data_IF_839385195231
#
_entry.id   IF_839385195231
#
_cell.length_a   1.000
_cell.length_b   1.000
_cell.length_c   1.000
_cell.angle_alpha   90.00
_cell.angle_beta   90.00
_cell.angle_gamma   90.00
#
_symmetry.space_group_name_H-M   'P 1'
#
loop_
_entity.id
_entity.type
_entity.pdbx_description
1 polymer ?
#
# COMPACT_ATOMS: atom_id res chain seq x y z
N UNK A 1 22.05 -49.23 36.14
CA UNK A 1 21.26 -49.75 36.69
C UNK A 1 20.41 -49.36 35.04
N UNK A 2 19.61 -50.78 35.04
CA UNK A 2 18.82 -50.49 33.31
C UNK A 2 17.73 -49.86 33.50
N UNK A 3 17.01 -49.86 32.14
CA UNK A 3 15.66 -49.96 31.73
C UNK A 3 15.41 -47.83 31.49
N UNK A 4 14.58 -47.87 29.99
CA UNK A 4 14.13 -48.36 29.41
C UNK A 4 13.23 -47.78 28.31
N UNK A 5 13.45 -48.14 27.23
CA UNK A 5 12.98 -47.78 26.18
C UNK A 5 11.57 -47.87 25.97
N UNK A 6 10.73 -47.08 25.49
CA UNK A 6 9.35 -47.43 23.95
C UNK A 6 9.41 -46.03 23.03
N UNK A 7 9.45 -46.33 21.88
CA UNK A 7 9.01 -45.76 20.76
C UNK A 7 7.68 -46.40 19.94
N UNK A 8 6.38 -45.86 19.37
CA UNK A 8 5.62 -46.53 19.34
C UNK A 8 5.30 -45.81 17.29
N UNK A 9 5.79 -46.53 16.60
CA UNK A 9 5.43 -46.28 15.05
C UNK A 9 4.47 -46.96 14.88
N UNK A 10 3.60 -45.57 13.80
CA UNK A 10 2.60 -46.47 12.89
C UNK A 10 2.44 -46.16 11.58
N UNK A 11 2.69 -46.83 10.69
CA UNK A 11 2.31 -47.13 9.27
C UNK A 11 1.21 -47.65 8.91
N UNK A 12 0.28 -47.02 8.21
CA UNK A 12 -0.53 -47.47 7.36
C UNK A 12 -0.26 -47.79 5.48
N UNK A 13 -0.54 -49.02 5.44
CA UNK A 13 0.14 -49.37 3.82
C UNK A 13 -0.87 -48.64 2.47
N UNK A 14 -0.20 -48.78 1.52
CA UNK A 14 -0.31 -48.52 -0.08
C UNK A 14 -1.99 -49.63 -0.55
N UNK A 15 -2.72 -49.39 -1.23
CA UNK A 15 -3.03 -49.53 -2.71
C UNK A 15 -3.62 -48.75 -3.94
N UNK A 16 -3.16 -48.63 -4.76
CA UNK A 16 -3.62 -48.26 -6.36
C UNK A 16 -4.57 -49.02 -6.77
N UNK A 17 -5.59 -48.62 -7.82
CA UNK A 17 -5.89 -49.29 -8.33
C UNK A 17 -6.47 -48.05 -10.04
N UNK A 18 -5.80 -48.23 -10.65
CA UNK A 18 -6.53 -47.83 -12.67
C UNK A 18 -8.08 -47.20 -12.74
N UNK A 19 -8.19 -46.25 -13.52
CA UNK A 19 -8.76 -45.94 -15.02
C UNK A 19 -9.94 -46.46 -15.28
N UNK A 20 -10.75 -45.56 -15.85
CA UNK A 20 -11.92 -45.75 -17.08
C UNK A 20 -12.49 -44.87 -17.16
N UNK A 21 -12.54 -44.24 -18.57
CA UNK A 21 -13.08 -43.91 -19.49
C UNK A 21 -14.96 -43.57 -19.34
N UNK A 22 -15.50 -42.21 -19.65
CA UNK A 22 -16.60 -42.50 -20.29
C UNK A 22 -17.81 -41.82 -19.56
N UNK A 23 -18.30 -40.78 -20.51
CA UNK A 23 -19.88 -40.74 -20.09
C UNK A 23 -20.14 -39.16 -20.21
N UNK A 24 -20.40 -38.76 -21.26
CA UNK A 24 -21.35 -37.14 -21.90
C UNK A 24 -22.37 -37.49 -20.90
N UNK A 25 -23.03 -36.86 -19.86
CA UNK A 25 -24.33 -36.20 -19.30
C UNK A 25 -24.16 -34.98 -19.21
N UNK A 26 -25.35 -33.93 -19.81
CA UNK A 26 -25.71 -32.67 -19.05
C UNK A 26 -27.31 -33.13 -18.71
N UNK A 27 -27.38 -32.61 -17.25
CA UNK A 27 -28.49 -31.93 -17.10
C UNK A 27 -28.77 -30.86 -16.30
N UNK A 28 -29.38 -29.23 -17.11
CA UNK A 28 -30.56 -28.55 -16.78
C UNK A 28 -30.52 -28.43 -15.71
N UNK A 29 -30.29 -26.79 -15.63
CA UNK A 29 -31.02 -26.10 -14.77
C UNK A 29 -31.94 -26.52 -13.27
N UNK A 30 -31.75 -25.93 -12.22
CA UNK A 30 -32.43 -26.02 -10.92
C UNK A 30 -32.31 -25.01 -10.08
N UNK A 31 -33.43 -23.87 -10.79
CA UNK A 31 -33.15 -22.74 -9.69
C UNK A 31 -34.36 -23.18 -8.70
N UNK A 32 -33.34 -22.62 -7.27
CA UNK A 32 -33.73 -22.95 -6.00
C UNK A 32 -34.44 -21.82 -5.55
N UNK A 33 -35.98 -21.43 -5.76
CA UNK A 33 -36.71 -20.36 -5.33
C UNK A 33 -37.55 -20.69 -4.08
N UNK A 34 -37.17 -20.22 -2.72
CA UNK A 34 -37.33 -20.21 -1.76
C UNK A 34 -38.50 -18.70 -1.27
N UNK A 35 -40.13 -19.50 -1.80
CA UNK A 35 -40.83 -18.83 -0.74
C UNK A 35 -41.38 -18.82 0.46
N UNK A 36 -40.93 -17.65 0.79
CA UNK A 36 -41.41 -17.86 2.39
C UNK A 36 -42.65 -17.58 2.44
N UNK A 37 -44.10 -18.22 2.79
CA UNK A 37 -45.10 -17.78 2.89
C UNK A 37 -45.60 -16.87 4.14
N UNK A 38 -45.83 -15.84 4.39
CA UNK A 38 -46.55 -15.30 5.77
C UNK A 38 -47.96 -15.18 5.37
N UNK A 39 -49.07 -15.33 6.09
CA UNK A 39 -50.24 -14.86 5.95
C UNK A 39 -50.58 -13.86 7.32
N UNK A 40 -51.19 -13.14 7.28
CA UNK A 40 -51.85 -11.97 7.88
C UNK A 40 -52.81 -11.16 7.16
N UNK A 41 -53.95 -11.13 7.54
CA UNK A 41 -55.44 -10.62 7.28
C UNK A 41 -55.18 -9.30 7.20
N UNK A 42 -55.93 -9.24 6.14
CA UNK A 42 -57.42 -8.12 6.25
C UNK A 42 -57.34 -6.50 7.38
N UNK A 43 -57.36 -5.47 6.48
CA UNK A 43 -57.83 -4.12 7.07
C UNK A 43 -57.69 -2.73 6.12
N UNK A 44 -58.47 -2.85 4.99
CA UNK A 44 -58.96 -1.42 4.10
C UNK A 44 -59.35 -0.25 4.85
N UNK A 45 -60.04 1.04 3.98
CA UNK A 45 -58.77 1.93 3.29
C UNK A 45 -59.10 3.48 4.36
N UNK A 46 -58.21 4.06 3.55
CA UNK A 46 -58.70 5.27 3.67
C UNK A 46 -57.59 6.81 3.24
N UNK A 47 -57.35 7.61 2.38
CA UNK A 47 -57.31 8.73 2.14
C UNK A 47 -56.53 9.56 3.30
N UNK A 48 -55.50 10.37 3.17
CA UNK A 48 -55.32 11.89 2.55
C UNK A 48 -54.10 12.62 2.49
N UNK A 49 -54.06 13.76 1.23
CA UNK A 49 -52.52 13.94 1.43
C UNK A 49 -52.16 14.53 2.75
N UNK A 50 -50.98 14.92 3.04
CA UNK A 50 -50.56 16.22 3.52
C UNK A 50 -48.63 15.98 2.70
N UNK A 51 -48.43 17.65 2.75
CA UNK A 51 -46.74 17.94 2.35
C UNK A 51 -46.17 17.92 3.81
N UNK A 52 -44.78 17.82 3.01
CA UNK A 52 -44.02 18.71 4.40
C UNK A 52 -43.25 18.12 5.52
N UNK A 53 -41.89 18.25 5.61
CA UNK A 53 -40.68 18.80 6.16
C UNK A 53 -39.87 17.81 6.76
N UNK A 54 -38.52 18.46 6.50
CA UNK A 54 -37.37 17.80 6.76
C UNK A 54 -37.21 17.87 8.49
N UNK A 55 -36.48 16.94 9.38
CA UNK A 55 -36.07 17.03 10.11
C UNK A 55 -34.80 16.06 10.41
N UNK A 56 -33.70 16.79 10.63
CA UNK A 56 -32.75 16.44 10.85
C UNK A 56 -32.28 16.39 12.62
N UNK A 57 -31.93 14.85 12.72
CA UNK A 57 -31.69 14.33 14.33
C UNK A 57 -30.29 14.18 14.41
N UNK A 58 -29.82 15.64 15.15
CA UNK A 58 -28.33 15.57 15.36
C UNK A 58 -28.52 14.86 16.89
N UNK A 59 -27.30 14.25 17.03
CA UNK A 59 -27.09 13.72 18.45
C UNK A 59 -25.52 13.99 18.64
N UNK A 60 -25.29 14.79 19.40
CA UNK A 60 -23.48 15.41 19.86
C UNK A 60 -23.78 14.41 21.14
N UNK A 61 -22.84 14.21 21.58
CA UNK A 61 -22.20 13.44 22.57
C UNK A 61 -22.13 13.79 24.32
N UNK A 62 -22.34 12.77 25.09
CA UNK A 62 -22.71 12.61 26.39
C UNK A 62 -20.68 12.56 26.75
N UNK A 63 -20.42 13.13 27.27
CA UNK A 63 -19.40 13.53 28.21
C UNK A 63 -19.21 13.19 29.42
N UNK A 64 -18.68 12.27 29.94
CA UNK A 64 -18.59 11.41 31.22
C UNK A 64 -17.01 12.31 31.85
N UNK A 65 -17.07 12.76 32.56
CA UNK A 65 -15.92 12.93 33.77
C UNK A 65 -15.63 11.86 34.52
N UNK A 66 -14.58 11.83 34.86
CA UNK A 66 -14.19 11.03 35.94
C UNK A 66 -12.89 10.54 36.29
N UNK A 67 -12.81 10.96 37.07
CA UNK A 67 -11.26 10.63 38.39
C UNK A 67 -10.04 10.60 37.91
N UNK A 68 -9.31 11.90 38.87
CA UNK A 68 -7.84 11.68 39.23
C UNK A 68 -7.03 10.66 39.87
N UNK A 69 -6.77 10.10 39.79
CA UNK A 69 -5.82 9.32 39.84
C UNK A 69 -4.24 9.33 40.48
N UNK A 70 -4.04 10.20 41.47
CA UNK A 70 -2.54 10.53 42.49
C UNK A 70 -1.77 9.39 42.23
N UNK A 71 -0.26 9.24 41.39
CA UNK A 71 0.33 8.52 41.59
C UNK A 71 1.69 9.60 41.59
N UNK A 72 2.26 8.77 42.85
CA UNK A 72 3.56 9.00 43.50
C UNK A 72 4.50 8.49 42.84
N UNK A 73 5.88 9.04 42.21
CA UNK A 73 7.03 8.82 41.52
C UNK A 73 7.63 8.10 42.74
N UNK A 74 8.05 7.15 43.57
CA UNK A 74 8.99 6.22 43.90
C UNK A 74 10.45 6.41 42.93
N UNK A 75 11.21 7.20 43.39
CA UNK A 75 12.63 7.65 42.48
C UNK A 75 13.53 6.43 43.96
N UNK A 76 13.92 5.43 42.94
CA UNK A 76 15.39 4.37 43.46
C UNK A 76 16.21 4.61 42.42
N UNK A 77 17.16 5.03 42.41
CA UNK A 77 18.51 5.76 41.34
C UNK A 77 18.91 4.59 41.56
N UNK A 78 19.98 3.91 40.43
CA UNK A 78 21.45 3.41 40.23
C UNK A 78 22.51 3.98 38.91
N UNK A 79 23.65 4.21 39.30
CA UNK A 79 24.41 4.54 38.72
C UNK A 79 24.88 4.12 37.97
N UNK A 80 25.22 3.56 36.63
CA UNK A 80 26.20 2.95 35.91
C UNK A 80 26.62 3.49 34.79
N UNK A 81 28.06 4.47 34.98
CA UNK A 81 28.80 5.10 34.56
C UNK A 81 29.45 3.66 33.71
N UNK A 82 29.35 3.35 32.50
CA UNK A 82 29.78 2.25 31.10
C UNK A 82 30.54 3.11 30.17
N UNK A 83 32.03 3.21 30.50
CA UNK A 83 32.36 4.22 29.44
C UNK A 83 33.13 2.10 28.65
N UNK A 84 32.57 2.57 27.56
CA UNK A 84 33.53 1.48 26.46
C UNK A 84 34.36 2.01 25.16
N UNK A 85 35.69 2.82 25.57
CA UNK A 85 36.32 2.68 24.38
C UNK A 85 36.07 1.74 22.89
N UNK A 86 36.11 2.34 21.72
CA UNK A 86 36.53 2.27 21.04
C UNK A 86 37.63 1.61 20.31
N UNK A 87 37.40 0.72 19.76
CA UNK A 87 38.37 0.07 19.18
C UNK A 87 38.34 -0.47 17.73
N UNK A 88 39.01 0.65 16.93
CA UNK A 88 39.08 -0.03 15.47
C UNK A 88 39.43 -0.83 15.10
N UNK A 89 39.17 -1.73 14.16
CA UNK A 89 39.98 -2.59 13.07
C UNK A 89 40.03 -2.41 11.92
N UNK A 90 40.82 -1.86 11.24
CA UNK A 90 41.28 -1.56 10.23
C UNK A 90 41.75 -2.62 9.39
N UNK A 91 41.15 -3.76 8.36
CA UNK A 91 41.56 -4.75 7.72
C UNK A 91 41.49 -4.43 6.36
N UNK A 92 42.76 -3.76 5.58
CA UNK A 92 42.97 -3.71 4.37
C UNK A 92 42.80 -4.88 3.91
N UNK A 93 42.29 -5.33 2.57
CA UNK A 93 42.43 -6.30 2.23
C UNK A 93 42.53 -5.62 0.41
N UNK A 94 43.68 -5.70 -0.39
CA UNK A 94 43.80 -5.80 -1.85
C UNK A 94 43.33 -6.38 -2.57
N UNK A 95 41.88 -5.87 -3.33
CA UNK A 95 41.45 -6.25 -4.29
C UNK A 95 41.76 -6.33 -5.63
N UNK A 96 42.46 -7.11 -6.01
CA UNK A 96 42.73 -6.90 -7.29
C UNK A 96 41.85 -6.32 -8.37
N UNK A 97 42.53 -5.06 -9.15
CA UNK A 97 41.45 -4.50 -10.63
C UNK A 97 42.52 -5.07 -11.74
N UNK A 98 40.69 -6.06 -12.28
CA UNK A 98 40.82 -6.53 -12.97
C UNK A 98 40.08 -5.79 -14.35
N UNK A 99 41.23 -5.06 -15.42
CA UNK A 99 40.83 -4.23 -16.50
C UNK A 99 40.12 -5.42 -17.68
N UNK A 100 38.95 -5.08 -17.60
CA UNK A 100 38.51 -5.66 -18.99
C UNK A 100 38.63 -4.77 -20.06
N UNK A 101 39.31 -5.18 -21.09
CA UNK A 101 39.54 -4.52 -22.38
C UNK A 101 38.60 -5.17 -23.41
N UNK A 102 37.71 -3.78 -24.01
CA UNK A 102 36.15 -4.28 -24.14
C UNK A 102 36.27 -3.17 -25.54
N UNK A 103 37.02 -3.40 -26.48
CA UNK A 103 36.72 -3.32 -27.94
C UNK A 103 35.76 -2.18 -28.55
N UNK A 104 36.04 -0.84 -29.47
CA UNK A 104 35.25 -0.04 -29.73
C UNK A 104 34.82 -0.94 -31.24
N UNK A 105 33.01 -0.81 -31.32
CA UNK A 105 32.34 -1.36 -32.57
C UNK A 105 31.83 0.40 -32.74
N UNK A 106 33.16 0.30 -34.30
CA UNK A 106 32.20 1.50 -35.14
C UNK A 106 31.03 1.21 -35.28
N UNK A 107 30.04 2.11 -35.41
CA UNK A 107 28.39 2.01 -36.28
C UNK A 107 28.27 3.23 -36.70
N UNK A 108 28.74 3.53 -38.24
CA UNK A 108 28.25 3.68 -39.32
C UNK A 108 27.02 4.56 -39.41
N UNK A 109 27.81 5.72 -39.33
CA UNK A 109 27.33 7.10 -39.83
C UNK A 109 25.88 7.27 -41.53
N UNK A 110 24.87 6.75 -41.23
CA UNK A 110 24.07 7.06 -42.61
C UNK A 110 23.85 8.11 -42.72
N UNK A 111 24.58 9.07 -44.00
CA UNK A 111 24.58 10.55 -44.22
C UNK A 111 22.97 10.30 -45.01
N UNK A 112 21.94 10.66 -44.39
CA UNK A 112 20.84 11.36 -44.51
C UNK A 112 20.98 13.07 -45.61
N UNK A 113 20.29 12.80 -46.59
CA UNK A 113 20.75 14.31 -47.48
C UNK A 113 20.01 15.38 -46.28
N UNK A 114 21.09 16.10 -46.47
CA UNK A 114 20.56 17.70 -46.19
C UNK A 114 19.82 18.45 -47.05
N UNK A 115 18.57 18.83 -46.11
CA UNK A 115 17.54 19.82 -46.84
C UNK A 115 18.30 21.32 -46.34
N UNK A 116 18.34 21.65 -47.37
CA UNK A 116 19.24 23.45 -47.16
C UNK A 116 18.08 24.60 -47.50
N UNK A 117 16.69 24.36 -46.49
CA UNK A 117 15.93 25.13 -45.67
C UNK A 117 15.92 25.70 -44.73
N UNK A 118 16.23 26.74 -44.66
CA UNK A 118 15.95 27.96 -43.78
C UNK A 118 16.43 27.90 -42.36
N UNK A 119 17.87 28.02 -41.96
CA UNK A 119 18.60 28.86 -40.99
C UNK A 119 17.37 29.69 -40.11
N UNK A 120 16.73 29.51 -39.55
CA UNK A 120 16.56 30.45 -38.30
C UNK A 120 16.45 29.41 -36.95
N UNK A 121 17.90 29.20 -36.54
CA UNK A 121 17.87 28.53 -35.20
C UNK A 121 18.10 29.69 -33.94
N UNK A 122 16.81 30.43 -33.45
CA UNK A 122 16.70 30.80 -32.44
C UNK A 122 17.30 30.27 -31.37
N UNK A 123 17.68 31.05 -30.25
CA UNK A 123 18.26 30.40 -29.10
C UNK A 123 17.77 29.23 -28.58
N UNK A 124 17.80 27.98 -28.60
CA UNK A 124 16.84 27.39 -27.77
C UNK A 124 16.99 27.78 -26.41
N UNK A 125 15.84 27.93 -25.72
CA UNK A 125 15.64 28.64 -24.43
C UNK A 125 15.74 27.03 -24.05
N UNK A 126 16.96 26.75 -23.52
CA UNK A 126 16.73 25.69 -22.90
C UNK A 126 15.83 25.77 -20.96
N UNK A 127 14.64 26.17 -21.04
CA UNK A 127 14.16 26.49 -20.09
C UNK A 127 14.02 25.19 -19.10
N UNK A 128 14.71 25.42 -17.76
CA UNK A 128 14.75 23.89 -17.16
C UNK A 128 13.67 23.36 -17.31
N UNK A 129 14.02 21.79 -16.77
CA UNK A 129 12.99 20.89 -17.17
C UNK A 129 11.78 21.13 -15.91
N UNK A 130 10.96 21.39 -15.74
CA UNK A 130 9.47 21.84 -15.44
C UNK A 130 9.39 20.81 -14.37
N UNK A 131 9.54 21.08 -13.25
CA UNK A 131 9.70 20.70 -11.77
C UNK A 131 8.53 20.26 -11.27
N UNK A 132 8.03 19.09 -11.06
CA UNK A 132 6.55 18.54 -11.04
C UNK A 132 6.07 19.27 -9.64
N UNK A 133 4.86 19.71 -9.89
CA UNK A 133 4.01 20.57 -8.39
C UNK A 133 3.90 19.74 -7.75
N UNK A 134 4.17 19.77 -6.66
CA UNK A 134 3.90 19.19 -4.91
C UNK A 134 2.57 19.05 -4.81
N UNK A 135 1.92 17.47 -4.46
CA UNK A 135 1.02 17.08 -4.56
C UNK A 135 -0.19 17.93 -3.88
N UNK A 136 0.14 18.29 -2.64
CA UNK A 136 -0.52 19.01 -1.33
C UNK A 136 -0.90 20.34 -2.49
N UNK A 137 0.17 20.88 -3.38
CA UNK A 137 -0.21 22.45 -4.34
C UNK A 137 -1.31 22.20 -5.76
N UNK A 138 -1.56 21.34 -5.93
CA UNK A 138 -2.65 21.17 -6.94
C UNK A 138 -3.69 21.38 -6.58
N UNK A 139 -4.00 22.72 -7.62
CA UNK A 139 -5.31 23.22 -7.51
C UNK A 139 -6.85 22.67 -7.32
N UNK A 140 -7.55 22.88 -6.16
CA UNK A 140 -8.68 22.46 -5.82
C UNK A 140 -8.52 21.15 -5.48
N UNK A 141 -7.36 20.11 -5.20
CA UNK A 141 -7.49 19.27 -4.04
C UNK A 141 -7.80 19.49 -2.91
N UNK A 142 -8.95 18.44 -2.29
CA UNK A 142 -8.93 18.17 -1.19
C UNK A 142 -8.98 17.46 -0.20
N UNK A 143 -8.54 16.29 -1.00
CA UNK A 143 -8.33 15.23 -0.03
C UNK A 143 -8.12 13.95 -0.92
N UNK A 144 -7.14 13.01 0.00
CA UNK A 144 -6.47 11.92 -1.00
C UNK A 144 -7.27 10.77 -0.03
N UNK A 145 -7.41 9.77 -1.05
CA UNK A 145 -8.07 7.99 -0.86
C UNK A 145 -7.63 7.28 -1.25
N UNK A 146 -7.07 6.55 0.05
CA UNK A 146 -5.94 4.96 -0.26
C UNK A 146 -7.44 3.88 -0.51
N UNK A 147 -7.37 2.80 -1.50
CA UNK A 147 -7.54 1.73 -1.47
C UNK A 147 -7.41 0.27 -1.32
N UNK A 148 -7.64 -0.33 0.01
CA UNK A 148 -6.99 -1.07 0.69
C UNK A 148 -7.74 -2.55 -0.04
N UNK A 149 -7.70 -3.63 -0.47
CA UNK A 149 -8.45 -4.70 -0.86
C UNK A 149 -8.06 -6.30 0.08
N UNK A 150 -7.81 -6.11 1.52
CA UNK A 150 -7.21 -7.67 1.60
C UNK A 150 -9.03 -8.20 2.15
N UNK A 151 -9.74 -8.03 2.16
CA UNK A 151 -10.71 -8.64 2.17
C UNK A 151 -12.18 -7.87 1.69
N UNK A 152 -11.99 -7.27 0.65
CA UNK A 152 -12.76 -6.31 0.14
C UNK A 152 -12.12 -4.78 -0.21
N UNK A 153 -12.98 -4.32 -0.87
CA UNK A 153 -12.22 -2.50 -0.72
C UNK A 153 -12.79 -2.34 0.47
N UNK A 154 -11.64 -1.19 0.95
CA UNK A 154 -11.24 -0.09 1.76
C UNK A 154 -11.30 0.95 1.65
N UNK A 155 -11.64 2.19 2.44
CA UNK A 155 -11.46 3.43 1.49
C UNK A 155 -10.72 4.24 2.89
N UNK A 156 -9.65 4.83 3.00
CA UNK A 156 -8.90 5.75 4.04
C UNK A 156 -8.86 6.93 3.31
N UNK A 157 -9.37 8.30 3.39
CA UNK A 157 -9.23 9.23 3.42
C UNK A 157 -8.83 10.01 4.05
N UNK A 158 -7.79 11.20 3.69
CA UNK A 158 -6.73 12.21 4.36
C UNK A 158 -7.16 13.23 3.70
N UNK A 159 -7.57 14.44 4.39
CA UNK A 159 -7.26 15.94 4.41
C UNK A 159 -5.65 15.95 3.62
N UNK A 160 -5.87 16.43 2.74
CA UNK A 160 -4.44 17.31 2.34
C UNK A 160 -3.42 17.96 3.40
N UNK A 161 -3.43 18.95 3.86
CA UNK A 161 -3.17 18.64 5.38
C UNK A 161 -3.00 18.50 6.60
N UNK A 162 -3.74 17.16 6.10
CA UNK A 162 -3.77 15.98 7.36
C UNK A 162 -2.12 15.62 8.20
N UNK A 163 -2.15 15.40 9.39
CA UNK A 163 -1.32 15.05 10.10
C UNK A 163 -0.58 13.52 9.47
N UNK A 164 -1.06 12.87 8.89
CA UNK A 164 -0.80 11.49 7.97
C UNK A 164 0.31 11.60 6.75
N UNK A 165 -0.50 12.88 6.23
CA UNK A 165 0.61 12.81 5.12
C UNK A 165 1.28 13.83 5.29
N UNK A 166 1.72 14.79 6.30
CA UNK A 166 2.86 15.85 6.45
C UNK A 166 3.43 14.89 7.76
N UNK A 167 3.33 13.97 8.14
CA UNK A 167 4.44 13.15 9.30
C UNK A 167 4.81 11.78 8.76
N UNK A 168 6.47 11.84 8.95
CA UNK A 168 6.57 10.69 8.79
C UNK A 168 6.37 10.05 10.11
N UNK A 169 6.28 8.69 10.27
CA UNK A 169 5.88 7.83 11.40
C UNK A 169 7.03 7.18 11.53
N UNK A 170 7.55 6.71 13.06
CA UNK A 170 8.95 5.77 13.35
C UNK A 170 8.60 4.54 13.13
N UNK A 171 9.67 4.11 13.42
CA UNK A 171 9.56 2.49 12.94
C UNK A 171 9.50 1.84 14.43
N UNK A 172 9.48 0.42 14.51
CA UNK A 172 8.61 -0.12 13.77
C UNK A 172 7.36 0.51 13.31
N UNK A 173 6.11 0.05 12.71
CA UNK A 173 4.61 0.69 12.41
C UNK A 173 3.94 -0.91 13.73
N UNK A 174 2.95 0.08 14.01
CA UNK A 174 2.26 -0.77 14.98
C UNK A 174 0.61 -0.59 15.31
N UNK A 175 0.00 -0.89 16.23
CA UNK A 175 -1.32 -0.60 16.17
C UNK A 175 -1.39 0.47 17.13
N UNK A 176 0.03 1.10 17.22
CA UNK A 176 0.32 2.41 18.56
C UNK A 176 0.48 3.64 17.42
N UNK A 177 0.91 3.48 16.07
CA UNK A 177 1.42 4.12 15.05
C UNK A 177 1.07 3.84 13.98
N UNK A 178 0.42 4.17 13.19
CA UNK A 178 -0.21 3.94 11.89
C UNK A 178 -1.08 4.49 11.57
N UNK A 179 -1.30 5.10 10.14
CA UNK A 179 -2.33 5.66 9.67
C UNK A 179 -3.69 4.85 8.84
N UNK A 180 -2.98 3.67 8.69
CA UNK A 180 -4.21 2.47 8.32
C UNK A 180 -3.50 1.18 8.64
N UNK A 181 -5.40 0.50 9.09
CA UNK A 181 -4.95 -0.99 9.63
C UNK A 181 -5.86 -2.26 8.45
N UNK A 182 -4.69 -2.53 7.98
CA UNK A 182 -5.95 -3.74 6.59
C UNK A 182 -5.95 -4.94 7.27
N UNK A 183 -5.02 -5.09 8.48
CA UNK A 183 -5.42 -6.21 9.46
C UNK A 183 -4.81 -6.04 10.62
N UNK A 184 -4.96 -6.95 11.60
CA UNK A 184 -4.63 -6.55 12.96
C UNK A 184 -3.28 -7.14 13.35
N UNK A 185 -2.07 -7.74 12.10
CA UNK A 185 -0.60 -7.31 11.42
C UNK A 185 -0.38 -7.01 10.44
N UNK A 186 -1.11 -5.96 9.91
CA UNK A 186 -0.82 -4.72 8.67
C UNK A 186 -0.85 -3.49 8.80
N UNK A 187 -0.15 -2.85 8.96
CA UNK A 187 0.01 -1.36 9.29
C UNK A 187 0.28 -0.38 8.22
N UNK A 188 -0.03 0.72 7.96
CA UNK A 188 0.66 1.49 6.89
C UNK A 188 0.83 2.95 7.46
N UNK A 189 1.92 3.66 6.38
CA UNK A 189 2.19 4.91 6.94
C UNK A 189 1.64 5.67 5.49
N UNK A 190 1.15 7.14 5.51
CA UNK A 190 1.11 7.43 4.08
C UNK A 190 1.83 8.96 3.80
N UNK A 191 2.23 9.24 3.50
CA UNK A 191 3.02 10.68 3.21
C UNK A 191 3.36 11.10 1.84
N UNK A 192 3.81 12.27 1.50
CA UNK A 192 3.95 13.07 0.35
C UNK A 192 6.00 12.61 0.50
N UNK A 193 6.11 12.43 -0.35
CA UNK A 193 7.50 12.33 -0.57
C UNK A 193 7.94 12.48 -2.32
N UNK A 194 9.50 12.34 -1.92
CA UNK A 194 9.88 12.10 -3.61
C UNK A 194 9.76 11.35 -4.43
N UNK A 195 10.75 11.10 -5.57
CA UNK A 195 10.64 10.35 -6.73
C UNK A 195 10.90 8.57 -5.94
N UNK A 196 12.06 8.60 -5.10
CA UNK A 196 12.55 7.47 -4.64
C UNK A 196 11.79 6.97 -3.45
N UNK A 197 10.50 7.76 -2.91
CA UNK A 197 10.14 7.43 -1.98
C UNK A 197 10.20 7.78 -0.62
N UNK A 198 11.01 8.66 -0.40
CA UNK A 198 11.68 9.20 0.69
C UNK A 198 10.54 11.06 0.98
N UNK A 199 10.61 10.69 2.51
CA UNK A 199 9.25 11.86 3.18
C UNK A 199 10.09 12.89 2.69
N UNK A 200 8.93 13.50 2.10
CA UNK A 200 9.37 15.20 1.57
C UNK A 200 7.99 15.71 1.61
N UNK A 201 7.22 16.62 2.83
CA UNK A 201 5.92 17.46 2.49
C UNK A 201 5.92 18.24 1.51
N UNK A 202 7.29 18.56 0.52
CA UNK A 202 7.27 19.46 -0.58
C UNK A 202 6.95 18.26 -1.79
N UNK A 203 6.77 17.06 -1.62
CA UNK A 203 6.93 15.73 -2.31
C UNK A 203 5.49 16.33 -3.59
N UNK A 204 6.53 16.13 -5.22
CA UNK A 204 5.38 15.83 -6.07
C UNK A 204 4.64 14.65 -6.48
N UNK A 205 5.65 13.61 -5.53
CA UNK A 205 4.99 12.05 -5.18
C UNK A 205 4.20 11.59 -3.89
N UNK A 206 3.27 10.57 -3.63
CA UNK A 206 2.81 9.91 -2.91
C UNK A 206 3.12 8.69 -2.66
N UNK A 207 3.76 8.58 -1.53
CA UNK A 207 4.49 7.18 -0.64
C UNK A 207 3.47 6.32 0.15
N UNK A 208 2.59 5.46 -0.07
CA UNK A 208 2.34 4.16 0.74
C UNK A 208 3.26 3.28 1.52
N UNK A 209 3.77 3.53 2.22
CA UNK A 209 4.82 2.18 3.28
C UNK A 209 4.08 1.77 4.66
N UNK A 210 4.43 0.35 4.68
CA UNK A 210 3.77 -0.50 5.79
C UNK A 210 4.76 -1.44 5.90
N UNK A 211 4.25 -2.53 6.92
CA UNK A 211 4.76 -3.63 7.88
C UNK A 211 3.69 -5.00 7.75
N UNK A 212 4.18 -5.87 7.14
CA UNK A 212 3.02 -6.60 7.57
C UNK A 212 3.87 -7.97 8.15
N UNK A 213 2.92 -8.61 9.12
CA UNK A 213 3.86 -9.42 10.35
C UNK A 213 3.78 -11.13 10.07
N UNK A 214 2.88 -11.37 8.96
CA UNK A 214 2.77 -12.97 8.76
C UNK A 214 3.44 -13.21 7.91
N UNK A 215 4.28 -14.16 7.33
CA UNK A 215 4.86 -15.11 6.54
C UNK A 215 4.07 -16.60 6.05
N UNK A 216 4.55 -17.37 5.19
CA UNK A 216 3.61 -18.46 4.56
C UNK A 216 3.05 -19.15 5.70
N UNK A 217 1.66 -19.95 5.53
CA UNK A 217 1.14 -19.73 4.30
C UNK A 217 0.51 -18.83 4.52
N UNK A 218 0.36 -17.87 5.18
CA UNK A 218 -0.80 -16.62 4.62
C UNK A 218 -0.07 -15.93 3.52
N UNK A 219 -1.34 -15.05 2.99
CA UNK A 219 -1.04 -14.16 2.17
C UNK A 219 0.10 -12.97 2.13
N UNK A 220 0.42 -12.65 1.13
CA UNK A 220 1.17 -11.39 1.13
C UNK A 220 0.61 -10.56 1.64
N UNK A 221 1.17 -9.72 1.78
CA UNK A 221 0.31 -8.25 2.99
C UNK A 221 0.67 -6.90 2.13
N UNK A 222 0.13 -5.94 2.58
CA UNK A 222 0.01 -4.50 1.58
C UNK A 222 -0.42 -4.68 0.19
N UNK A 223 -2.14 -4.84 0.22
CA UNK A 223 -2.97 -5.20 -0.91
C UNK A 223 -3.23 -3.91 -0.98
N UNK A 224 -2.44 -2.45 -1.77
CA UNK A 224 -3.16 -1.61 -2.02
C UNK A 224 -3.51 -2.01 -3.22
N UNK A 225 -5.41 -1.18 -3.72
CA UNK A 225 -5.50 -1.35 -5.03
C UNK A 225 -5.18 -0.14 -6.08
N UNK A 226 -5.66 1.26 -5.05
CA UNK A 226 -5.82 2.68 -5.95
C UNK A 226 -5.06 4.09 -4.92
N UNK A 227 -4.79 4.66 -5.30
CA UNK A 227 -5.00 6.19 -4.85
C UNK A 227 -5.49 6.92 -5.57
N UNK A 228 -6.53 7.79 -4.97
CA UNK A 228 -7.17 8.88 -5.48
C UNK A 228 -6.81 10.11 -5.22
N UNK A 229 -6.90 10.93 -5.90
CA UNK A 229 -7.21 12.70 -5.56
C UNK A 229 -8.47 12.94 -5.47
N UNK A 230 -8.69 14.02 -4.86
CA UNK A 230 -10.16 14.28 -5.01
C UNK A 230 -10.04 15.70 -4.86
N UNK A 231 -11.53 15.91 -5.82
CA UNK A 231 -11.14 17.84 -6.05
C UNK A 231 -12.38 18.17 -5.65
N UNK A 232 -12.58 19.63 -5.28
CA UNK A 232 -13.47 20.35 -4.69
C UNK A 232 -14.70 20.35 -5.92
N UNK A 233 -14.14 20.24 -7.27
CA UNK A 233 -15.83 20.30 -8.22
C UNK A 233 -16.46 18.56 -8.29
N UNK A 234 -15.79 18.09 -7.51
CA UNK A 234 -16.03 16.43 -7.27
C UNK A 234 -15.57 15.55 -8.28
N UNK A 235 -14.69 16.63 -8.78
CA UNK A 235 -13.58 15.40 -10.32
C UNK A 235 -12.70 14.12 -9.33
N UNK A 236 -12.00 13.44 -9.50
CA UNK A 236 -11.26 12.87 -9.06
C UNK A 236 -10.22 12.31 -10.36
N UNK A 237 -8.81 11.89 -9.62
CA UNK A 237 -7.67 11.08 -10.34
C UNK A 237 -7.11 10.13 -9.48
N UNK A 238 -6.61 9.01 -10.02
CA UNK A 238 -6.36 7.72 -9.61
C UNK A 238 -4.74 8.03 -9.93
N UNK A 239 -3.83 7.31 -9.33
CA UNK A 239 -2.63 7.06 -9.66
C UNK A 239 -2.11 6.83 -11.14
N UNK A 240 -0.99 7.50 -11.87
CA UNK A 240 -1.13 7.51 -13.57
C UNK A 240 0.18 6.83 -13.45
N UNK A 241 1.43 6.83 -12.98
CA UNK A 241 2.45 5.65 -13.43
C UNK A 241 3.05 5.57 -11.53
N UNK A 242 3.80 4.05 -11.30
CA UNK A 242 4.54 3.81 -10.14
C UNK A 242 6.42 4.80 -11.03
N UNK A 243 6.65 5.24 -9.55
CA UNK A 243 7.99 5.92 -9.75
C UNK A 243 8.77 5.11 -8.80
N UNK A 244 8.74 4.51 -7.77
CA UNK A 244 9.47 3.75 -7.03
C UNK A 244 8.38 2.63 -6.26
N UNK A 245 9.51 1.43 -5.80
CA UNK A 245 8.63 0.23 -4.78
C UNK A 245 9.54 -0.30 -4.40
N UNK A 246 9.48 -0.83 -3.08
CA UNK A 246 9.93 -2.42 -2.47
C UNK A 246 9.20 -3.32 -1.87
N UNK A 247 8.96 -4.31 -2.31
CA UNK A 247 8.86 -5.62 -1.84
C UNK A 247 10.23 -6.59 -1.14
N UNK A 248 9.67 -7.20 -0.06
CA UNK A 248 10.39 -7.80 0.74
C UNK A 248 9.48 -8.98 1.32
N UNK A 249 10.45 -10.15 1.64
CA UNK A 249 10.23 -11.10 2.43
C UNK A 249 9.09 -12.15 1.75
N UNK A 250 9.19 -13.70 2.12
CA UNK A 250 8.19 -14.45 1.27
C UNK A 250 6.99 -13.73 0.69
N UNK A 251 5.67 -14.30 0.13
CA UNK A 251 4.66 -14.00 -0.43
C UNK A 251 4.68 -12.74 -1.34
N UNK A 252 6.21 -12.21 -1.62
CA UNK A 252 5.97 -11.07 -2.03
C UNK A 252 5.73 -11.43 -3.82
N UNK A 253 4.60 -10.90 -4.24
CA UNK A 253 4.57 -11.00 -5.73
C UNK A 253 4.89 -9.87 -6.90
N UNK A 254 6.38 -10.53 -7.55
CA UNK A 254 6.94 -9.46 -8.13
C UNK A 254 5.77 -9.33 -9.11
N UNK A 255 6.00 -7.62 -10.01
CA UNK A 255 5.17 -7.59 -11.21
C UNK A 255 3.56 -7.26 -10.82
N UNK A 256 3.13 -7.26 -9.08
CA UNK A 256 1.84 -7.08 -8.80
C UNK A 256 1.79 -5.14 -8.30
N UNK A 257 2.90 -4.48 -8.83
CA UNK A 257 2.77 -3.11 -7.92
C UNK A 257 2.14 -2.46 -9.28
N UNK A 258 2.00 -2.22 -10.80
CA UNK A 258 1.33 -1.55 -11.15
C UNK A 258 -0.26 -1.63 -11.35
N UNK A 259 -0.82 -3.27 -10.04
CA UNK A 259 -2.42 -3.11 -9.92
C UNK A 259 -2.48 -1.83 -9.33
N UNK A 260 -1.51 -1.06 -8.56
CA UNK A 260 -2.04 0.17 -7.68
C UNK A 260 -2.39 0.99 -8.76
N UNK A 261 -2.37 1.50 -9.47
CA UNK A 261 -2.39 2.34 -11.09
C UNK A 261 -3.22 2.01 -12.24
N UNK A 262 -4.05 0.24 -12.19
CA UNK A 262 -4.50 0.24 -13.43
C UNK A 262 -6.00 0.50 -13.55
N UNK A 263 -6.84 1.42 -12.53
CA UNK A 263 -7.93 2.15 -12.47
C UNK A 263 -9.11 1.08 -11.99
N UNK A 264 -8.47 -0.23 -11.38
CA UNK A 264 -9.44 -1.33 -10.97
C UNK A 264 -8.93 -1.83 -9.79
N UNK A 265 -10.30 -1.48 -8.98
CA UNK A 265 -10.29 -1.39 -7.83
C UNK A 265 -10.27 -3.47 -7.12
N UNK A 266 -10.33 -3.93 -7.78
CA UNK A 266 -10.61 -5.48 -8.19
C UNK A 266 -9.26 -6.31 -8.02
N UNK A 267 -8.37 -5.43 -8.37
CA UNK A 267 -7.41 -5.97 -8.24
C UNK A 267 -6.38 -5.28 -7.37
N UNK A 268 -5.10 -5.56 -6.53
CA UNK A 268 -4.08 -5.19 -5.34
C UNK A 268 -2.82 -5.49 -5.82
N UNK A 269 -2.20 -4.60 -5.12
CA UNK A 269 -0.52 -5.07 -4.94
C UNK A 269 -0.48 -6.36 -4.00
N UNK A 270 0.64 -7.10 -4.24
CA UNK A 270 1.15 -7.85 -2.95
C UNK A 270 2.62 -7.53 -2.62
N UNK A 271 3.20 -6.63 -1.81
CA UNK A 271 4.40 -6.55 -1.52
C UNK A 271 5.03 -7.84 -0.96
N UNK A 272 4.62 -8.56 0.09
CA UNK A 272 5.17 -9.70 0.76
C UNK A 272 5.39 -9.03 2.48
N UNK A 273 6.40 -8.86 3.09
CA UNK A 273 6.37 -8.96 4.61
C UNK A 273 7.23 -8.65 5.23
N UNK A 274 7.24 -8.15 6.63
CA UNK A 274 8.60 -7.86 7.10
C UNK A 274 9.00 -8.30 8.62
N UNK A 275 8.44 -9.77 8.37
CA UNK A 275 8.37 -10.67 9.96
C UNK A 275 10.32 -10.65 10.10
N UNK A 276 11.10 -10.68 9.07
CA UNK A 276 12.59 -11.17 8.99
C UNK A 276 13.16 -9.82 9.03
N UNK A 277 12.54 -8.97 8.61
CA UNK A 277 13.24 -7.45 9.01
C UNK A 277 11.99 -6.10 9.48
N UNK A 278 12.00 -6.58 10.76
CA UNK A 278 10.80 -5.73 11.23
C UNK A 278 11.18 -4.12 11.48
N UNK A 279 12.30 -3.47 11.27
CA UNK A 279 12.89 -1.96 10.90
C UNK A 279 12.91 -1.77 9.06
N UNK A 280 12.33 -2.09 8.29
CA UNK A 280 12.76 -2.10 7.09
C UNK A 280 10.43 -2.48 6.83
N UNK A 281 10.50 -0.81 5.62
CA UNK A 281 9.53 -1.03 5.20
C UNK A 281 8.93 -1.75 3.61
N UNK A 282 8.10 -2.33 3.24
CA UNK A 282 7.38 -2.41 1.86
C UNK A 282 6.52 -1.31 1.78
N UNK A 283 6.78 -0.69 0.01
CA UNK A 283 6.21 0.36 0.02
C UNK A 283 5.97 0.33 -1.70
N UNK A 284 4.75 1.60 -1.89
CA UNK A 284 4.88 1.85 -3.49
C UNK A 284 4.57 3.22 -3.41
N UNK A 285 5.49 3.84 -4.40
CA UNK A 285 5.54 5.23 -4.58
C UNK A 285 4.58 6.07 -6.20
N UNK A 286 4.06 7.00 -5.94
CA UNK A 286 2.77 7.10 -6.90
C UNK A 286 3.23 8.42 -7.37
N UNK A 287 2.63 8.60 -8.96
CA UNK A 287 2.69 9.97 -9.61
C UNK A 287 1.68 10.34 -10.05
N UNK A 288 1.13 11.42 -10.54
CA UNK A 288 -0.15 11.83 -10.63
C UNK A 288 -0.02 12.80 -11.86
N UNK A 289 -0.87 13.09 -13.00
CA UNK A 289 -0.80 14.07 -14.47
C UNK A 289 -0.94 14.90 -13.52
N UNK A 290 -1.78 15.57 -12.50
CA UNK A 290 -2.25 16.63 -12.35
C UNK A 290 -0.48 16.95 -11.92
N UNK A 291 -0.24 16.57 -10.98
CA UNK A 291 1.35 16.99 -10.41
C UNK A 291 2.55 17.32 -11.50
N UNK A 292 2.14 17.23 -12.85
CA UNK A 292 2.97 17.20 -14.31
C UNK A 292 2.47 18.25 -14.67
N UNK A 293 1.31 19.14 -14.75
CA UNK A 293 0.89 20.03 -15.29
C UNK A 293 1.61 21.61 -15.01
N UNK A 294 2.13 22.42 -15.53
CA UNK A 294 2.33 23.71 -15.33
C UNK A 294 1.36 24.07 -14.32
N UNK A 295 1.80 25.24 -13.29
CA UNK A 295 1.10 25.11 -12.28
C UNK A 295 0.55 26.97 -12.48
#
# INVERSE_FOLDING_TARGET
MRAGLRACAGGFDTRGRHVKHGGMHSPRFGLVLAVLTACGSEGRPDATDTAATAQASATAPTTTQGSSGDVTPTSTGDASTGTTTSTGSTTDEPGTITASTGTTAVDTSTTEPVDPSTTTVGPKLDLPPEMPIPVKDIPGLMSITFYESTSGVMEFTFLVDGPELNNLLPDPLSNQNRDIEGTSVEFYDVYYSDVDGVFDPLGSYLTIAGSFGAKLPAGGGLNLAEISLNFANNEYEFGSYLASFVGLGDNYIMGSEPNAIDNNLDTHTTMGNTVDTPGQRLRVTLGFKSSLMPG
#
